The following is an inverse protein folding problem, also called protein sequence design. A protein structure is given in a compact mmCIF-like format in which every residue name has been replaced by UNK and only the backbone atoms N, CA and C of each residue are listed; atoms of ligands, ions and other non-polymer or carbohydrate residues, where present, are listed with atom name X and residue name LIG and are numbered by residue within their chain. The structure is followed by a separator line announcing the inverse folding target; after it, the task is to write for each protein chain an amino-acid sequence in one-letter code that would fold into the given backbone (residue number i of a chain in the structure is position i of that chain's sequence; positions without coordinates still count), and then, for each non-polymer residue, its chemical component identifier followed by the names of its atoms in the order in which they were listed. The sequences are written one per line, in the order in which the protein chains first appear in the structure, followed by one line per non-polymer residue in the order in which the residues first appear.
data_IF_739188085508
#
_entry.id   IF_739188085508
#
_cell.length_a   1.000
_cell.length_b   1.000
_cell.length_c   1.000
_cell.angle_alpha   90.00
_cell.angle_beta   90.00
_cell.angle_gamma   90.00
#
_symmetry.space_group_name_H-M   'P 1'
#
loop_
_entity.id
_entity.type
_entity.pdbx_description
1 polymer ?
#
# COMPACT_ATOMS: atom_id res chain seq x y z
N UNK A 1 7.22 4.61 -41.14
CA UNK A 1 8.34 4.36 -39.69
C UNK A 1 7.91 4.79 -38.48
N UNK A 2 7.99 3.88 -37.66
CA UNK A 2 7.19 3.77 -36.29
C UNK A 2 8.46 5.31 -35.82
N UNK A 3 7.49 6.08 -34.74
CA UNK A 3 7.80 7.24 -33.81
C UNK A 3 8.89 7.00 -33.15
N UNK A 4 9.19 6.09 -32.35
CA UNK A 4 10.22 5.16 -31.90
C UNK A 4 11.90 5.09 -33.11
N UNK A 5 11.59 4.44 -34.00
CA UNK A 5 12.70 4.80 -35.19
C UNK A 5 13.52 5.90 -35.21
N UNK A 6 12.23 7.12 -35.39
CA UNK A 6 12.90 8.20 -35.49
C UNK A 6 13.57 9.01 -34.15
N UNK A 7 12.85 8.61 -33.09
CA UNK A 7 13.86 8.72 -31.99
C UNK A 7 15.21 8.21 -31.70
N UNK A 8 15.21 6.92 -31.97
CA UNK A 8 16.59 6.13 -31.85
C UNK A 8 17.17 7.11 -33.04
N UNK A 9 16.77 6.72 -34.46
CA UNK A 9 17.78 7.65 -35.22
C UNK A 9 18.82 8.76 -35.15
N UNK A 10 17.31 9.45 -34.50
CA UNK A 10 17.80 11.23 -33.92
C UNK A 10 18.90 11.07 -32.69
N UNK A 11 19.04 10.12 -32.07
CA UNK A 11 19.92 9.91 -30.50
C UNK A 11 21.37 9.43 -31.44
N UNK A 12 21.83 8.45 -32.32
CA UNK A 12 22.70 8.07 -32.88
C UNK A 12 23.25 8.87 -33.99
N UNK A 13 22.64 9.78 -34.58
CA UNK A 13 22.98 11.26 -35.32
C UNK A 13 22.94 12.37 -34.86
N UNK A 14 23.99 13.31 -34.11
CA UNK A 14 24.05 14.82 -33.67
C UNK A 14 23.64 15.59 -35.18
N UNK A 15 22.76 16.38 -34.88
CA UNK A 15 22.49 17.02 -35.37
C UNK A 15 23.48 18.49 -35.32
N UNK A 16 23.77 18.77 -36.39
CA UNK A 16 24.95 19.49 -36.85
C UNK A 16 24.31 21.01 -37.43
N UNK A 17 24.38 21.97 -36.92
CA UNK A 17 24.47 23.63 -37.19
C UNK A 17 25.30 23.95 -37.81
N UNK A 18 25.39 24.06 -39.30
CA UNK A 18 26.33 25.23 -39.82
C UNK A 18 25.58 26.36 -40.72
N UNK A 19 26.31 27.26 -40.03
CA UNK A 19 25.81 28.60 -40.86
C UNK A 19 26.08 28.88 -42.22
N UNK A 20 26.66 28.19 -42.84
CA UNK A 20 27.35 28.11 -44.54
C UNK A 20 26.44 26.87 -45.41
N UNK A 21 25.43 25.85 -44.90
CA UNK A 21 25.01 24.76 -45.49
C UNK A 21 23.56 25.47 -45.22
N UNK A 22 22.42 25.33 -45.70
CA UNK A 22 20.97 25.19 -45.74
C UNK A 22 20.78 23.79 -45.37
N UNK A 23 20.57 23.37 -44.70
CA UNK A 23 20.08 21.82 -44.38
C UNK A 23 18.64 21.76 -44.11
N UNK A 24 17.66 21.12 -44.79
CA UNK A 24 16.50 20.80 -44.99
C UNK A 24 15.91 20.09 -43.56
N UNK A 25 15.94 20.97 -42.22
CA UNK A 25 15.52 19.91 -40.86
C UNK A 25 14.27 19.51 -41.47
N UNK A 26 13.97 18.56 -40.64
CA UNK A 26 12.39 17.82 -40.75
C UNK A 26 11.85 18.51 -39.19
N UNK A 27 10.58 17.90 -39.59
CA UNK A 27 9.44 18.86 -38.35
C UNK A 27 9.86 18.59 -36.82
N UNK A 28 10.71 17.11 -37.00
CA UNK A 28 10.98 16.80 -35.76
C UNK A 28 12.22 17.51 -34.93
N UNK A 29 13.27 17.69 -35.55
CA UNK A 29 14.32 18.60 -35.77
C UNK A 29 13.83 20.41 -35.23
N UNK A 30 12.60 21.50 -35.50
CA UNK A 30 12.38 22.10 -35.79
C UNK A 30 11.75 22.33 -34.36
N UNK A 31 11.28 21.03 -34.02
CA UNK A 31 10.94 21.31 -32.81
C UNK A 31 11.60 21.07 -31.66
N UNK A 32 12.76 19.92 -31.82
CA UNK A 32 14.18 19.86 -31.25
C UNK A 32 14.96 21.33 -30.44
N UNK A 33 14.49 22.10 -31.89
CA UNK A 33 15.91 22.85 -31.76
C UNK A 33 14.90 24.61 -31.68
N UNK A 34 13.57 24.46 -31.35
CA UNK A 34 12.93 25.20 -30.99
C UNK A 34 13.53 25.57 -29.42
N UNK A 35 13.91 27.28 -29.26
CA UNK A 35 14.42 27.72 -27.83
C UNK A 35 13.36 27.46 -27.02
N UNK A 36 12.00 27.71 -27.33
CA UNK A 36 10.80 27.40 -26.13
C UNK A 36 10.68 26.23 -25.38
N UNK A 37 11.05 25.01 -26.53
CA UNK A 37 11.02 23.63 -26.15
C UNK A 37 11.99 23.21 -25.72
N UNK A 38 13.13 23.74 -25.78
CA UNK A 38 14.83 23.36 -25.15
C UNK A 38 14.52 23.79 -23.44
N UNK A 39 13.72 25.37 -23.50
CA UNK A 39 13.67 25.78 -22.00
C UNK A 39 13.02 24.90 -21.02
N UNK A 40 11.84 24.65 -21.92
CA UNK A 40 11.00 23.89 -21.48
C UNK A 40 11.60 22.46 -20.55
N UNK A 41 12.09 21.96 -21.36
CA UNK A 41 12.85 20.71 -21.18
C UNK A 41 13.95 20.48 -20.00
N UNK A 42 14.58 21.34 -20.34
CA UNK A 42 15.39 22.20 -19.45
C UNK A 42 15.20 22.31 -17.98
N UNK A 43 13.79 23.40 -17.74
CA UNK A 43 13.25 23.40 -16.75
C UNK A 43 12.31 22.28 -16.35
N UNK A 44 11.65 21.62 -16.75
CA UNK A 44 11.34 19.95 -16.24
C UNK A 44 12.16 19.16 -15.38
N UNK A 45 13.55 19.27 -16.44
CA UNK A 45 14.99 18.15 -15.91
C UNK A 45 15.46 18.41 -14.34
N UNK A 46 15.30 20.34 -14.59
CA UNK A 46 15.69 20.56 -13.60
C UNK A 46 14.99 21.03 -12.26
N UNK A 47 13.55 20.73 -12.52
CA UNK A 47 12.39 21.03 -11.50
C UNK A 47 12.08 19.39 -10.77
N UNK A 48 12.64 18.23 -11.64
CA UNK A 48 12.73 17.06 -11.07
C UNK A 48 13.78 16.74 -10.04
N UNK A 49 14.99 17.55 -10.94
CA UNK A 49 16.26 16.77 -10.29
C UNK A 49 16.37 17.53 -8.59
N UNK A 50 15.70 19.13 -8.79
CA UNK A 50 15.53 19.93 -7.47
C UNK A 50 14.52 19.04 -6.74
N UNK A 51 13.49 18.60 -7.09
CA UNK A 51 12.68 17.66 -6.11
C UNK A 51 12.63 16.91 -5.74
N UNK A 52 14.38 15.86 -6.29
CA UNK A 52 15.12 14.35 -5.43
C UNK A 52 15.85 15.10 -4.67
N UNK A 53 16.48 16.20 -4.94
CA UNK A 53 17.99 16.56 -4.37
C UNK A 53 16.89 17.70 -2.88
N UNK A 54 16.00 17.74 -2.62
CA UNK A 54 15.68 18.12 -1.38
C UNK A 54 16.01 17.32 -0.46
N UNK A 55 16.65 17.40 0.58
CA UNK A 55 16.65 16.91 2.12
C UNK A 55 15.14 16.89 2.43
N UNK A 56 14.75 16.10 2.58
CA UNK A 56 13.01 15.54 3.28
C UNK A 56 13.53 16.27 4.31
N UNK A 57 13.40 17.30 4.93
CA UNK A 57 13.34 17.68 6.52
C UNK A 57 11.99 17.06 6.69
N UNK A 58 12.00 15.49 7.94
CA UNK A 58 11.39 15.29 8.54
C UNK A 58 10.26 16.21 8.75
N UNK A 59 8.67 16.22 9.05
CA UNK A 59 7.98 17.13 9.67
C UNK A 59 8.02 16.48 10.80
N UNK A 60 7.79 17.61 11.60
CA UNK A 60 7.71 17.41 13.25
C UNK A 60 6.63 15.86 13.90
N UNK A 61 5.83 16.13 12.50
CA UNK A 61 5.11 14.62 13.13
C UNK A 61 5.59 13.86 12.45
N UNK A 62 6.38 13.69 11.46
CA UNK A 62 7.02 12.84 11.04
C UNK A 62 8.51 11.87 11.94
N UNK A 63 8.66 13.05 12.64
CA UNK A 63 9.55 12.36 13.74
C UNK A 63 9.30 12.22 15.19
N UNK A 64 8.07 12.48 15.19
CA UNK A 64 7.52 12.16 16.71
C UNK A 64 7.18 11.05 16.25
N UNK A 65 6.33 10.43 15.15
CA UNK A 65 6.02 9.35 14.77
C UNK A 65 7.39 8.31 15.04
N UNK A 66 8.54 8.62 14.01
CA UNK A 66 9.44 7.68 13.92
C UNK A 66 10.42 7.82 15.30
N UNK A 67 10.15 8.51 16.47
CA UNK A 67 10.58 7.96 18.08
C UNK A 67 9.49 7.10 18.74
N UNK A 68 8.24 7.28 18.41
CA UNK A 68 7.23 6.32 18.73
C UNK A 68 7.59 5.19 18.87
N UNK A 69 8.23 4.66 17.48
CA UNK A 69 8.54 3.68 16.70
C UNK A 69 9.70 3.35 17.04
N UNK A 70 10.59 3.74 17.32
CA UNK A 70 12.17 3.69 18.32
C UNK A 70 11.36 2.62 19.71
N UNK A 71 10.53 2.99 20.50
CA UNK A 71 9.49 2.19 21.30
C UNK A 71 9.52 1.28 20.94
N UNK A 72 8.75 1.12 20.21
CA UNK A 72 7.68 -0.09 19.68
C UNK A 72 8.88 -1.45 19.10
N UNK A 73 9.75 -0.96 18.62
CA UNK A 73 10.95 -1.95 18.15
C UNK A 73 11.37 -2.25 18.98
N UNK A 74 11.58 -1.43 20.37
CA UNK A 74 12.51 -2.66 21.51
C UNK A 74 11.06 -3.06 22.48
N UNK A 75 10.10 -3.05 21.62
CA UNK A 75 9.22 -3.82 22.69
C UNK A 75 8.78 -3.11 23.72
N UNK A 76 9.04 -2.14 24.09
CA UNK A 76 8.85 -0.88 24.76
C UNK A 76 7.16 -0.19 24.88
N UNK A 77 5.84 -1.38 24.67
CA UNK A 77 5.05 -1.26 24.07
C UNK A 77 4.02 0.36 25.01
N UNK A 78 4.51 0.02 26.55
CA UNK A 78 3.98 1.24 27.39
C UNK A 78 4.46 2.63 26.92
N UNK A 79 5.33 2.64 26.64
CA UNK A 79 6.01 4.35 25.95
C UNK A 79 5.51 4.23 24.80
N UNK A 80 5.61 3.07 23.79
CA UNK A 80 5.46 3.18 22.63
C UNK A 80 3.50 3.93 22.41
N UNK A 81 2.80 3.93 23.23
CA UNK A 81 1.62 4.18 23.40
C UNK A 81 1.42 5.61 23.67
N UNK A 82 2.10 5.65 24.61
CA UNK A 82 2.17 7.34 24.97
C UNK A 82 2.35 8.04 24.29
N UNK A 83 3.90 7.76 23.68
CA UNK A 83 4.06 8.27 22.71
C UNK A 83 3.38 8.70 21.41
N UNK A 84 2.58 7.30 20.60
CA UNK A 84 1.92 7.59 19.57
C UNK A 84 0.24 8.18 20.13
N UNK A 85 -0.06 8.62 21.31
CA UNK A 85 -1.37 8.95 21.69
C UNK A 85 -1.17 10.20 21.70
N UNK A 86 0.08 10.97 21.83
CA UNK A 86 0.60 12.31 21.83
C UNK A 86 0.60 12.66 20.35
N UNK A 87 1.31 11.89 18.85
CA UNK A 87 1.18 12.10 17.52
C UNK A 87 -0.26 12.71 16.98
N UNK A 88 -1.38 11.46 17.73
CA UNK A 88 -2.66 11.20 17.33
C UNK A 88 -3.41 13.03 17.87
N UNK A 89 -2.83 13.68 18.98
CA UNK A 89 -3.23 14.61 19.59
C UNK A 89 -2.55 15.94 18.93
N UNK A 90 -1.54 15.94 19.10
CA UNK A 90 -1.03 17.06 18.46
C UNK A 90 -0.39 17.26 16.98
N UNK A 91 -0.98 16.34 15.83
CA UNK A 91 -0.89 16.07 14.61
C UNK A 91 -2.02 15.69 14.18
N UNK A 92 -3.32 15.76 14.58
CA UNK A 92 -4.36 15.30 13.68
C UNK A 92 -4.91 15.33 12.40
N UNK A 93 -4.18 15.68 11.76
CA UNK A 93 -4.36 16.08 10.11
C UNK A 93 -3.50 15.57 9.53
N UNK A 94 -2.02 15.10 10.27
CA UNK A 94 -0.88 14.97 9.41
C UNK A 94 -1.24 13.26 9.16
N UNK A 95 -0.10 12.62 7.92
CA UNK A 95 -0.01 10.99 7.38
C UNK A 95 0.45 10.44 8.90
N UNK A 96 1.23 11.26 9.26
CA UNK A 96 1.72 10.40 10.81
C UNK A 96 0.63 10.21 11.84
N UNK A 97 -0.29 11.01 12.01
CA UNK A 97 -1.24 10.56 12.99
C UNK A 97 -2.42 9.71 12.00
N UNK A 98 -2.45 9.38 11.31
CA UNK A 98 -2.89 8.21 10.74
C UNK A 98 -2.43 7.17 10.98
N UNK A 99 -0.89 7.04 10.35
CA UNK A 99 0.11 5.68 10.84
C UNK A 99 0.15 5.27 12.30
N UNK A 100 0.18 6.43 13.14
CA UNK A 100 -0.21 6.28 14.75
C UNK A 100 -1.07 5.86 15.26
N UNK A 101 -2.16 6.22 14.71
CA UNK A 101 -4.03 5.71 14.80
C UNK A 101 -3.49 4.15 14.38
N UNK A 102 -2.83 4.01 13.63
CA UNK A 102 -3.04 2.24 13.24
C UNK A 102 -2.24 1.55 14.33
N UNK A 103 -1.20 1.80 14.38
CA UNK A 103 -0.16 1.24 15.44
C UNK A 103 -1.21 1.24 16.94
N UNK A 104 -1.68 2.17 16.90
CA UNK A 104 -2.67 1.88 18.47
C UNK A 104 -3.71 1.30 18.27
N UNK A 105 -4.79 1.22 17.36
CA UNK A 105 -5.32 -0.18 17.08
C UNK A 105 -4.82 -1.61 16.61
N UNK A 106 -3.80 -2.08 16.00
CA UNK A 106 -2.86 -2.70 16.23
C UNK A 106 -2.72 -3.28 17.58
N UNK A 107 -2.18 -2.56 18.23
CA UNK A 107 -1.82 -2.81 19.84
C UNK A 107 -3.01 -3.07 20.45
N UNK A 108 -3.95 -2.57 20.43
CA UNK A 108 -5.55 -2.83 21.23
C UNK A 108 -5.95 -4.04 20.54
N UNK A 109 -5.67 -4.36 18.81
CA UNK A 109 -6.33 -6.19 18.57
C UNK A 109 -5.58 -6.66 19.37
N UNK A 110 -4.03 -6.93 19.13
CA UNK A 110 -2.94 -7.56 20.27
C UNK A 110 -3.87 -8.19 21.57
N UNK A 111 -4.03 -6.99 22.31
CA UNK A 111 -4.73 -7.18 23.62
C UNK A 111 -5.44 -7.00 23.66
N UNK A 112 -6.32 -7.71 22.86
CA UNK A 112 -7.79 -8.39 22.57
C UNK A 112 -8.90 -7.15 23.36
N UNK A 113 -8.54 -5.34 23.18
CA UNK A 113 -8.99 -4.58 23.31
C UNK A 113 -9.71 -4.17 21.92
N UNK A 114 -10.89 -5.52 21.24
CA UNK A 114 -11.72 -5.69 20.45
C UNK A 114 -12.38 -3.90 19.53
N UNK A 115 -12.90 -3.28 21.06
CA UNK A 115 -14.16 -2.27 20.96
C UNK A 115 -12.87 -0.79 20.27
N UNK A 116 -11.71 -0.54 21.02
CA UNK A 116 -10.58 0.10 20.70
C UNK A 116 -9.81 -0.05 19.63
N UNK A 117 -9.64 -1.34 19.50
CA UNK A 117 -9.36 -1.85 17.64
C UNK A 117 -9.98 -1.75 16.94
N UNK A 118 -10.98 -2.18 16.66
CA UNK A 118 -12.40 -1.46 16.12
C UNK A 118 -12.42 -0.30 15.80
N UNK A 119 -12.95 0.92 16.51
CA UNK A 119 -12.91 2.48 16.31
C UNK A 119 -11.78 3.01 15.68
N UNK A 120 -10.21 2.91 16.33
CA UNK A 120 -9.09 3.09 15.77
C UNK A 120 -8.59 2.64 14.13
N UNK A 121 -8.82 1.20 13.96
CA UNK A 121 -8.42 0.73 12.68
C UNK A 121 -9.77 1.52 11.89
N UNK A 122 -11.18 1.45 11.92
CA UNK A 122 -11.80 2.15 10.84
C UNK A 122 -11.68 3.76 10.80
N UNK A 123 -11.10 4.52 11.67
CA UNK A 123 -11.06 5.96 11.46
C UNK A 123 -9.30 6.08 10.64
N UNK A 124 -9.02 4.86 10.35
CA UNK A 124 -7.76 4.98 9.97
C UNK A 124 -7.08 3.86 8.48
N UNK A 125 -8.25 3.04 8.30
CA UNK A 125 -7.50 1.89 7.73
C UNK A 125 -7.52 2.51 5.94
N UNK A 126 -8.37 3.55 5.71
CA UNK A 126 -9.02 4.11 4.40
C UNK A 126 -7.57 4.54 3.62
N UNK A 127 -7.43 6.07 4.89
CA UNK A 127 -6.18 7.11 5.14
C UNK A 127 -4.87 6.29 4.48
N UNK A 128 -4.23 5.35 5.38
CA UNK A 128 -3.08 4.99 5.13
C UNK A 128 -2.44 5.19 4.15
N UNK A 129 -1.11 5.02 4.06
CA UNK A 129 -0.33 5.55 2.86
C UNK A 129 0.24 4.31 2.28
N UNK A 130 0.69 3.04 2.82
CA UNK A 130 1.24 2.10 2.08
C UNK A 130 -0.03 0.90 2.09
N UNK A 131 0.06 0.36 1.10
CA UNK A 131 -0.67 -1.00 0.61
C UNK A 131 -0.67 -2.12 2.01
N UNK A 132 0.68 -2.36 2.38
CA UNK A 132 1.06 -3.33 3.58
C UNK A 132 0.14 -2.92 4.23
N UNK A 133 0.45 -1.62 5.43
CA UNK A 133 -0.88 -1.34 6.50
C UNK A 133 -1.83 -1.42 5.97
N UNK A 134 -2.56 -0.95 4.71
CA UNK A 134 -4.19 -0.99 4.24
C UNK A 134 -4.49 -2.34 4.80
N UNK A 135 -4.01 -3.72 3.77
CA UNK A 135 -3.92 -4.77 3.89
C UNK A 135 -4.06 -5.28 5.61
N UNK A 136 -3.19 -5.02 6.35
CA UNK A 136 -2.93 -5.69 7.41
C UNK A 136 -4.32 -4.92 8.29
N UNK A 137 -4.91 -4.07 8.31
CA UNK A 137 -5.73 -2.94 9.17
C UNK A 137 -7.52 -3.38 9.14
N UNK A 138 -7.06 -3.85 7.25
CA UNK A 138 -8.58 -4.73 7.13
C UNK A 138 -8.67 -5.93 7.15
N UNK A 139 -7.63 -6.56 7.13
CA UNK A 139 -7.52 -8.02 7.76
C UNK A 139 -8.31 -7.83 9.36
N UNK A 140 -7.56 -7.28 10.47
CA UNK A 140 -7.99 -7.09 11.32
C UNK A 140 -9.83 -6.55 11.53
N UNK A 141 -10.09 -5.63 10.96
CA UNK A 141 -11.29 -4.98 11.09
C UNK A 141 -12.27 -5.88 10.35
N UNK A 142 -11.43 -7.43 9.46
CA UNK A 142 -12.55 -8.42 9.27
C UNK A 142 -12.32 -9.44 9.83
N UNK A 143 -11.44 -9.56 11.13
CA UNK A 143 -11.88 -10.30 12.58
C UNK A 143 -12.47 -9.72 13.26
N UNK A 144 -12.45 -8.45 13.32
CA UNK A 144 -13.07 -7.90 14.65
C UNK A 144 -14.75 -7.66 14.15
N UNK A 145 -15.04 -7.32 13.06
CA UNK A 145 -16.74 -7.31 12.59
C UNK A 145 -17.58 -7.92 12.65
N UNK A 146 -18.66 -7.83 13.92
CA UNK A 146 -19.97 -8.58 14.24
C UNK A 146 -20.20 -9.13 13.23
N UNK A 147 -20.55 -8.04 12.32
CA UNK A 147 -21.27 -8.14 10.84
C UNK A 147 -20.24 -8.75 10.23
N UNK A 148 -21.29 -9.80 9.82
CA UNK A 148 -20.38 -10.74 8.72
C UNK A 148 -20.59 -10.15 7.25
N UNK A 149 -21.51 -9.61 6.85
CA UNK A 149 -20.97 -8.59 5.39
C UNK A 149 -20.46 -7.73 5.56
N UNK A 150 -20.21 -6.75 6.82
CA UNK A 150 -19.06 -6.13 6.33
C UNK A 150 -17.74 -6.77 7.23
N UNK A 151 -18.07 -7.59 7.76
CA UNK A 151 -16.06 -8.48 7.83
C UNK A 151 -15.83 -9.10 6.29
N UNK A 152 -16.58 -9.30 5.62
CA UNK A 152 -16.38 -10.24 4.33
C UNK A 152 -15.69 -8.81 3.37
N UNK A 153 -16.89 -7.70 2.99
CA UNK A 153 -15.85 -6.70 2.36
C UNK A 153 -14.79 -5.88 3.14
N UNK A 154 -14.52 -6.02 4.50
CA UNK A 154 -13.47 -5.74 4.99
C UNK A 154 -11.89 -6.86 4.53
N UNK A 155 -12.15 -8.16 4.27
CA UNK A 155 -11.62 -8.89 3.75
C UNK A 155 -11.02 -8.73 2.11
N UNK A 156 -12.43 -8.55 1.71
CA UNK A 156 -12.18 -7.99 -0.07
C UNK A 156 -11.10 -6.60 -0.38
N UNK A 157 -11.61 -5.49 0.33
CA UNK A 157 -10.50 -4.93 0.48
C UNK A 157 -9.01 -5.10 1.22
N UNK A 158 -8.97 -5.74 1.88
CA UNK A 158 -7.55 -6.44 2.12
C UNK A 158 -7.38 -6.80 1.18
N UNK A 159 -7.44 -7.97 0.51
CA UNK A 159 -7.13 -8.34 -0.82
C UNK A 159 -7.56 -7.29 -2.31
N UNK A 160 -7.63 -6.20 -2.01
CA UNK A 160 -7.57 -5.22 -3.27
C UNK A 160 -6.24 -4.54 -3.41
N UNK A 161 -5.74 -4.05 -1.89
CA UNK A 161 -4.18 -3.45 -1.19
C UNK A 161 -3.15 -4.87 -1.03
N UNK A 162 -3.43 -6.07 -1.55
CA UNK A 162 -2.06 -7.15 -1.31
C UNK A 162 -1.03 -6.95 -2.33
N UNK A 163 0.02 -7.06 -2.10
CA UNK A 163 0.88 -7.03 -2.73
C UNK A 163 1.45 -8.26 -3.52
N UNK A 164 0.66 -9.79 -2.93
CA UNK A 164 1.33 -11.15 -3.87
C UNK A 164 0.50 -11.91 -4.11
N UNK A 165 0.12 -12.54 -4.22
CA UNK A 165 -1.40 -13.77 -4.77
C UNK A 165 -0.88 -14.43 -3.35
N UNK A 166 -0.07 -14.78 -2.63
CA UNK A 166 0.45 -14.91 -1.74
C UNK A 166 -0.45 -14.79 -0.41
N UNK A 167 0.01 -12.64 -0.45
CA UNK A 167 -1.37 -12.68 0.70
C UNK A 167 -2.55 -12.73 0.32
N UNK A 168 -2.96 -12.52 -1.10
CA UNK A 168 -4.80 -12.70 -1.40
C UNK A 168 -5.04 -14.27 -1.11
N UNK A 169 -4.44 -15.42 -1.07
CA UNK A 169 -4.36 -16.86 -0.90
C UNK A 169 -4.60 -16.62 0.49
N UNK A 170 -3.56 -15.88 1.38
CA UNK A 170 -3.92 -16.18 2.74
C UNK A 170 -5.07 -15.29 3.40
N UNK A 171 -5.48 -14.06 2.28
CA UNK A 171 -6.91 -13.44 3.06
C UNK A 171 -7.83 -14.35 2.71
N UNK A 172 -8.03 -14.60 2.02
CA UNK A 172 -9.27 -15.94 1.19
C UNK A 172 -9.06 -16.94 2.29
N UNK A 173 -8.03 -17.30 2.66
CA UNK A 173 -8.53 -18.26 3.62
C UNK A 173 -8.93 -17.73 5.08
N UNK A 174 -8.20 -16.69 5.56
CA UNK A 174 -8.94 -15.76 6.36
C UNK A 174 -10.02 -15.70 6.30
N UNK A 175 -10.65 -15.06 5.30
CA UNK A 175 -11.98 -14.91 4.85
C UNK A 175 -13.37 -16.18 4.95
N UNK A 176 -12.57 -16.81 4.38
CA UNK A 176 -13.27 -18.80 4.37
C UNK A 176 -13.31 -19.11 5.95
N UNK A 177 -12.36 -18.79 6.85
CA UNK A 177 -12.20 -19.16 8.18
C UNK A 177 -13.60 -18.46 8.92
N UNK A 178 -13.86 -17.27 8.87
CA UNK A 178 -14.61 -16.27 9.05
C UNK A 178 -16.03 -16.83 8.56
N UNK A 179 -16.11 -17.18 7.63
CA UNK A 179 -17.59 -18.38 7.34
C UNK A 179 -17.99 -19.38 7.68
N UNK A 180 -17.06 -20.04 8.24
CA UNK A 180 -16.65 -21.75 8.94
C UNK A 180 -17.56 -21.46 10.16
N UNK A 181 -17.17 -19.93 10.77
CA UNK A 181 -17.50 -19.84 12.55
C UNK A 181 -18.71 -19.38 12.39
N UNK A 182 -19.35 -19.17 11.09
CA UNK A 182 -21.26 -18.99 11.35
C UNK A 182 -21.28 -19.93 10.69
N UNK A 183 -21.06 -20.95 10.40
CA UNK A 183 -21.68 -22.29 9.75
C UNK A 183 -22.58 -22.02 8.04
N UNK A 184 -21.28 -20.91 7.61
CA UNK A 184 -21.67 -20.90 6.34
C UNK A 184 -20.52 -22.11 5.21
N UNK A 185 -21.27 -22.91 5.36
CA UNK A 185 -20.61 -24.09 4.97
C UNK A 185 -20.01 -24.17 3.33
N UNK A 186 -21.09 -24.12 2.43
CA UNK A 186 -20.86 -23.83 1.43
C UNK A 186 -20.54 -22.66 0.45
N UNK A 187 -20.10 -21.50 0.97
CA UNK A 187 -19.89 -20.06 1.09
C UNK A 187 -18.10 -20.52 1.38
N UNK A 188 -17.76 -20.98 2.41
CA UNK A 188 -16.42 -21.15 3.09
C UNK A 188 -15.77 -22.45 1.86
N UNK A 189 -16.59 -23.07 1.28
CA UNK A 189 -16.24 -24.36 0.50
C UNK A 189 -15.99 -23.64 -1.18
N UNK A 190 -17.01 -22.69 -1.35
CA UNK A 190 -15.93 -22.12 -3.04
C UNK A 190 -14.89 -21.60 -3.03
N UNK A 191 -15.29 -20.49 -1.75
CA UNK A 191 -13.80 -19.92 -1.75
C UNK A 191 -12.65 -20.61 -1.38
N UNK A 192 -12.41 -22.06 -0.97
CA UNK A 192 -11.58 -22.52 -0.88
C UNK A 192 -10.80 -23.71 -1.69
N UNK A 193 -11.90 -23.91 -2.44
CA UNK A 193 -11.88 -25.44 -3.54
C UNK A 193 -11.54 -24.44 -4.88
N UNK A 194 -11.26 -23.14 -5.01
CA UNK A 194 -11.00 -22.17 -5.63
C UNK A 194 -9.16 -21.49 -5.81
N UNK A 195 -8.47 -22.50 -4.57
CA UNK A 195 -7.54 -21.92 -4.04
C UNK A 195 -6.63 -22.88 -4.84
N UNK A 196 -5.21 -22.50 -5.54
CA UNK A 196 -4.25 -23.27 -5.84
C UNK A 196 -3.20 -23.35 -4.37
N UNK A 197 -3.72 -24.71 -3.56
CA UNK A 197 -2.92 -24.66 -2.44
C UNK A 197 -1.93 -25.74 -2.47
N UNK A 198 -1.15 -26.13 -3.49
CA UNK A 198 -0.37 -27.24 -3.43
C UNK A 198 1.09 -26.44 -3.35
N UNK A 199 1.58 -25.35 -3.39
CA UNK A 199 2.70 -24.54 -3.23
C UNK A 199 2.60 -23.32 -2.53
N UNK A 200 1.56 -23.43 -1.55
CA UNK A 200 1.15 -22.04 -0.63
C UNK A 200 2.21 -22.13 0.34
N UNK A 201 2.67 -21.47 0.64
CA UNK A 201 3.16 -21.15 2.03
C UNK A 201 2.36 -21.18 3.37
N UNK A 202 1.21 -20.78 3.05
CA UNK A 202 -0.27 -20.74 4.07
C UNK A 202 -1.04 -22.35 4.07
N UNK A 203 -0.22 -23.49 3.29
CA UNK A 203 -0.88 -24.75 3.02
C UNK A 203 -1.44 -25.61 4.84
N UNK A 204 -0.85 -25.18 5.53
CA UNK A 204 -1.41 -25.95 6.77
C UNK A 204 -2.58 -24.99 7.64
N UNK A 205 -2.71 -24.09 7.35
CA UNK A 205 -4.04 -22.78 7.32
C UNK A 205 -5.35 -23.34 6.09
N UNK A 206 -4.39 -22.94 5.34
CA UNK A 206 -5.48 -24.11 4.28
C UNK A 206 -5.86 -25.25 5.19
N UNK A 207 -5.38 -26.48 5.10
CA UNK A 207 -5.74 -27.77 5.75
C UNK A 207 -6.57 -27.35 6.99
N UNK A 208 -6.28 -26.86 7.61
CA UNK A 208 -7.03 -26.93 9.23
C UNK A 208 -8.35 -25.97 8.83
N UNK A 209 -8.50 -25.25 8.02
CA UNK A 209 -9.69 -24.46 7.91
C UNK A 209 -10.33 -25.59 7.31
N UNK A 210 -9.95 -26.38 5.79
CA UNK A 210 -10.50 -26.79 5.11
C UNK A 210 -11.05 -28.22 5.85
N UNK A 211 -10.32 -28.75 6.98
CA UNK A 211 -10.96 -29.81 7.75
C UNK A 211 -11.86 -29.37 8.62
N UNK A 212 -12.21 -28.22 8.93
CA UNK A 212 -12.83 -27.49 9.82
C UNK A 212 -13.87 -27.30 9.01
N UNK A 213 -14.68 -27.03 7.81
CA UNK A 213 -15.32 -27.02 7.18
C UNK A 213 -15.97 -27.89 6.81
N UNK A 214 -15.53 -29.16 6.66
CA UNK A 214 -15.90 -30.61 6.39
C UNK A 214 -16.57 -31.07 7.53
N UNK A 215 -16.45 -30.51 8.51
CA UNK A 215 -17.52 -31.20 9.88
C UNK A 215 -18.44 -30.64 10.15
N UNK A 216 -18.65 -29.19 9.26
CA UNK A 216 -20.25 -28.32 9.35
C UNK A 216 -20.85 -29.46 9.07
N UNK A 217 -22.12 -30.06 9.47
CA UNK A 217 -23.32 -30.47 9.28
C UNK A 217 -24.21 -29.66 8.37
#
# INVERSE_FOLDING_TARGET
MSLLNKIKEMISNPISVSYKQKKEYSKLDMIVLNPVFLFLMVSWVTWSAWDVSRPQTSSAADAALSNAMVYFERGDFDNAVLQLESVVEDHKKTSAAVHAKFYLGRTAFINGNNDKAMMLLSECASKLDYSTLKTEAYIMLGQLDSDLDNALRFFDKAAKNALSNNEVTYISILKAKRLTMVGKKQEALEILDNLDSENNAYKELFEEVYGTVLTLN
#
